data_IF_347715691536
#
_entry.id   IF_347715691536
#
_cell.length_a   1.000
_cell.length_b   1.000
_cell.length_c   1.000
_cell.angle_alpha   90.00
_cell.angle_beta   90.00
_cell.angle_gamma   90.00
#
_symmetry.space_group_name_H-M   'P 1'
#
loop_
_entity.id
_entity.type
_entity.pdbx_description
1 polymer ?
#
# COMPACT_ATOMS: atom_id res chain seq x y z
N UNK A 1 -16.17 32.11 -2.38
CA UNK A 1 -15.85 31.43 -3.25
C UNK A 1 -15.05 30.01 -2.13
N UNK A 2 -15.27 28.56 -2.74
CA UNK A 2 -15.19 27.28 -2.15
C UNK A 2 -13.48 27.29 -1.91
N UNK A 3 -13.03 26.89 -1.48
CA UNK A 3 -11.34 26.70 -1.21
C UNK A 3 -11.15 25.05 -1.95
N UNK A 4 -9.96 25.97 -2.69
CA UNK A 4 -9.46 24.70 -3.86
C UNK A 4 -7.81 24.76 -3.52
N UNK A 5 -7.64 23.41 -3.98
CA UNK A 5 -5.96 22.96 -4.03
C UNK A 5 -5.84 22.37 -5.23
N UNK A 6 -5.21 23.34 -5.58
CA UNK A 6 -4.86 22.93 -7.00
C UNK A 6 -3.23 22.52 -7.51
N UNK A 7 -2.50 22.57 -6.75
CA UNK A 7 -0.84 22.04 -6.40
C UNK A 7 -0.84 21.01 -5.74
N UNK A 8 -0.18 19.82 -5.68
CA UNK A 8 0.46 19.15 -4.63
C UNK A 8 0.88 19.54 -3.54
N UNK A 9 1.68 20.91 -3.45
CA UNK A 9 1.92 21.71 -2.77
C UNK A 9 0.90 22.43 -1.25
N UNK A 10 -0.15 22.86 -2.25
CA UNK A 10 -1.26 23.34 -1.85
C UNK A 10 -1.97 21.92 -0.99
N UNK A 11 -1.69 20.60 -1.84
CA UNK A 11 -2.58 19.26 -1.00
C UNK A 11 -1.52 19.05 0.50
N UNK A 12 -0.43 19.14 -0.03
CA UNK A 12 0.51 19.43 1.54
C UNK A 12 0.29 19.87 2.73
N UNK A 13 0.31 21.33 2.25
CA UNK A 13 -0.60 22.15 3.07
C UNK A 13 -1.59 21.82 3.84
N UNK A 14 -2.51 21.39 2.76
CA UNK A 14 -3.99 20.92 3.61
C UNK A 14 -3.72 19.93 4.19
N UNK A 15 -3.06 19.25 4.16
CA UNK A 15 -2.81 17.89 5.25
C UNK A 15 -2.44 18.22 6.21
N UNK A 16 -0.80 19.48 6.21
CA UNK A 16 -0.51 19.79 7.34
C UNK A 16 -1.30 20.48 8.20
N UNK A 17 -2.05 20.69 7.82
CA UNK A 17 -3.60 21.98 9.13
C UNK A 17 -4.28 20.95 9.63
N UNK A 18 -4.56 19.80 8.71
CA UNK A 18 -5.36 18.45 9.67
C UNK A 18 -4.78 18.18 10.45
N UNK A 19 -3.68 17.88 10.24
CA UNK A 19 -2.60 16.90 11.06
C UNK A 19 -2.39 17.80 12.97
N UNK A 20 -2.17 19.12 12.02
CA UNK A 20 -1.86 20.26 13.09
C UNK A 20 -2.99 20.33 14.15
N UNK A 21 -4.45 20.37 13.77
CA UNK A 21 -5.76 20.40 14.44
C UNK A 21 -5.86 19.33 15.34
N UNK A 22 -5.95 18.16 15.19
CA UNK A 22 -5.88 16.96 16.04
C UNK A 22 -4.49 16.70 16.94
N UNK A 23 -4.38 17.41 18.60
CA UNK A 23 -3.46 17.31 19.16
C UNK A 23 -3.24 15.96 19.42
N UNK A 24 -1.97 15.47 19.36
CA UNK A 24 -1.43 13.88 19.53
C UNK A 24 -1.69 13.10 18.76
N UNK A 25 -1.83 13.74 17.45
CA UNK A 25 -1.75 12.80 16.06
C UNK A 25 -0.39 12.11 15.98
N UNK A 26 -0.87 11.24 15.67
CA UNK A 26 0.04 10.03 15.07
C UNK A 26 -0.58 9.36 13.92
N UNK A 27 0.25 9.62 12.81
CA UNK A 27 -0.06 8.61 11.33
C UNK A 27 -0.06 7.20 11.42
N UNK A 28 -1.37 6.64 11.22
CA UNK A 28 -1.74 5.25 10.88
C UNK A 28 -0.82 4.87 9.82
N UNK A 29 -0.10 3.36 10.75
CA UNK A 29 0.37 2.37 9.25
C UNK A 29 -0.33 2.54 8.08
N UNK A 30 -1.79 1.76 8.59
CA UNK A 30 -2.92 1.95 7.21
C UNK A 30 -4.19 2.38 7.83
N UNK A 31 -4.87 3.00 7.00
CA UNK A 31 -6.95 2.88 7.41
C UNK A 31 -7.40 2.75 5.55
N UNK A 32 -8.25 2.33 6.89
CA UNK A 32 -9.81 1.71 5.57
C UNK A 32 -11.74 2.13 6.01
N UNK A 33 -11.77 1.86 5.03
CA UNK A 33 -13.53 2.49 5.07
C UNK A 33 -14.37 1.12 4.62
N UNK A 34 -15.41 1.11 5.30
CA UNK A 34 -15.97 -0.44 4.65
C UNK A 34 -17.58 -0.24 5.29
N UNK A 35 -18.48 -1.59 4.85
CA UNK A 35 -19.63 -1.40 5.61
C UNK A 35 -19.71 -3.02 5.56
N UNK A 36 -20.42 -3.62 6.40
CA UNK A 36 -21.31 -4.71 6.47
C UNK A 36 -21.82 -5.03 5.49
N UNK A 37 -21.57 -6.46 4.76
CA UNK A 37 -22.33 -6.91 3.75
C UNK A 37 -22.70 -8.50 4.07
N UNK A 38 -23.88 -8.82 4.16
CA UNK A 38 -23.96 -10.75 4.36
C UNK A 38 -23.35 -11.32 5.22
N UNK A 39 -23.60 -10.32 6.55
CA UNK A 39 -22.46 -11.11 7.81
C UNK A 39 -21.02 -10.78 7.83
N UNK A 40 -20.17 -10.57 6.86
CA UNK A 40 -18.87 -10.15 6.53
C UNK A 40 -18.40 -8.65 6.39
N UNK A 41 -17.56 -8.30 6.69
CA UNK A 41 -16.95 -6.85 6.73
C UNK A 41 -16.42 -6.63 5.43
N UNK A 42 -16.79 -5.60 4.38
CA UNK A 42 -15.92 -5.59 3.18
C UNK A 42 -15.24 -4.16 3.11
N UNK A 43 -14.25 -3.71 2.85
CA UNK A 43 -13.55 -2.91 2.78
C UNK A 43 -13.61 -2.32 0.83
N UNK A 44 -14.38 -0.57 1.36
CA UNK A 44 -14.42 -0.02 -0.29
C UNK A 44 -13.30 0.21 -0.75
N UNK A 45 -11.87 0.24 0.13
CA UNK A 45 -10.89 1.10 0.02
C UNK A 45 -10.09 1.06 1.22
N UNK A 46 -8.57 0.41 1.26
CA UNK A 46 -7.65 0.63 1.70
C UNK A 46 -6.66 1.82 1.15
N UNK A 47 -6.01 2.24 2.32
CA UNK A 47 -4.65 3.20 2.02
C UNK A 47 -3.81 2.44 3.47
N UNK A 48 -2.78 2.17 2.67
CA UNK A 48 -1.29 1.93 3.95
C UNK A 48 -0.25 2.29 3.03
N UNK A 49 0.26 2.99 4.00
CA UNK A 49 1.87 3.93 3.87
C UNK A 49 1.61 4.98 2.47
N UNK A 50 0.37 5.34 2.55
CA UNK A 50 -0.03 6.65 1.69
C UNK A 50 -1.02 7.19 1.69
N UNK A 51 -1.49 7.85 0.38
CA UNK A 51 -3.00 8.84 0.97
C UNK A 51 -2.93 9.30 1.97
N UNK A 52 -2.48 10.41 3.06
CA UNK A 52 -2.30 10.83 4.20
C UNK A 52 -3.32 11.84 4.28
N UNK A 53 -3.67 12.57 3.45
CA UNK A 53 -4.43 13.80 3.62
C UNK A 53 -5.83 12.97 4.11
N UNK A 54 -6.63 11.95 2.95
CA UNK A 54 -7.33 11.13 3.41
C UNK A 54 -8.02 10.86 4.71
N UNK A 55 -6.82 9.95 5.25
CA UNK A 55 -6.77 8.99 6.35
C UNK A 55 -7.10 10.56 7.17
N UNK A 56 -6.07 11.36 7.88
CA UNK A 56 -6.03 12.71 8.87
C UNK A 56 -7.65 13.34 8.63
N UNK A 57 -8.67 13.05 7.31
CA UNK A 57 -9.84 13.98 6.98
C UNK A 57 -10.62 12.62 7.84
N UNK A 58 -10.31 11.72 7.46
CA UNK A 58 -11.63 10.46 8.12
C UNK A 58 -11.11 10.48 9.50
N UNK A 59 -9.80 10.79 10.16
CA UNK A 59 -9.47 11.31 11.44
C UNK A 59 -10.23 11.94 11.99
N UNK A 60 -10.16 13.30 11.90
CA UNK A 60 -11.26 14.86 11.99
C UNK A 60 -12.27 14.23 12.39
N UNK A 61 -13.20 13.69 11.47
CA UNK A 61 -14.76 13.12 11.22
C UNK A 61 -15.25 12.10 12.44
N UNK A 62 -14.26 11.27 12.62
CA UNK A 62 -14.52 10.11 13.70
C UNK A 62 -13.83 10.44 15.17
N UNK A 63 -13.35 11.53 15.16
CA UNK A 63 -12.92 11.57 16.39
C UNK A 63 -10.54 10.77 16.63
N UNK A 64 -10.52 10.08 15.77
CA UNK A 64 -9.00 9.20 15.83
C UNK A 64 -7.71 10.33 15.96
N UNK A 65 -7.10 9.72 16.77
CA UNK A 65 -6.08 10.31 17.33
C UNK A 65 -4.62 9.67 16.77
N UNK A 66 -4.96 8.56 18.15
CA UNK A 66 -3.79 7.81 17.55
C UNK A 66 -3.76 6.40 17.61
N UNK A 67 -3.30 5.42 17.51
CA UNK A 67 -3.16 4.32 17.64
C UNK A 67 -4.31 3.24 16.74
N UNK A 68 -4.77 1.94 16.94
CA UNK A 68 -5.43 1.10 16.30
C UNK A 68 -7.01 1.34 16.96
N UNK A 69 -8.12 1.12 16.20
CA UNK A 69 -9.18 1.13 16.15
C UNK A 69 -10.17 1.30 15.04
N UNK A 70 -11.48 0.93 15.14
CA UNK A 70 -12.79 1.16 14.30
C UNK A 70 -13.90 2.07 15.36
N UNK A 71 -14.20 2.88 13.45
CA UNK A 71 -15.01 3.80 14.27
C UNK A 71 -16.60 3.67 13.10
N UNK A 72 -17.96 3.88 13.57
CA UNK A 72 -18.25 4.10 12.77
C UNK A 72 -19.30 5.57 12.86
N UNK A 73 -19.20 6.06 11.65
CA UNK A 73 -19.70 7.28 10.73
C UNK A 73 -21.09 6.96 9.96
N UNK A 74 -21.81 8.10 10.32
CA UNK A 74 -22.94 8.30 9.65
C UNK A 74 -22.88 8.98 8.22
N UNK A 75 -24.06 8.57 8.16
CA UNK A 75 -24.32 9.45 6.44
C UNK A 75 -23.57 11.33 6.42
N UNK A 76 -24.16 11.97 7.48
CA UNK A 76 -23.81 13.51 7.99
C UNK A 76 -22.19 13.10 8.23
N UNK A 77 -21.88 12.32 8.55
CA UNK A 77 -20.08 12.30 9.13
C UNK A 77 -19.34 12.05 7.71
N UNK A 78 -19.72 11.62 6.71
CA UNK A 78 -19.32 10.85 5.34
C UNK A 78 -19.73 12.02 4.80
N UNK A 79 -20.56 12.90 4.67
CA UNK A 79 -20.70 14.42 4.05
C UNK A 79 -19.62 15.37 4.59
N UNK A 80 -19.40 15.47 5.83
CA UNK A 80 -18.27 16.22 6.25
C UNK A 80 -16.95 16.27 5.88
N UNK A 81 -16.79 14.74 5.41
CA UNK A 81 -15.11 13.66 5.11
C UNK A 81 -15.19 14.17 3.20
N UNK A 82 -16.46 14.43 2.86
CA UNK A 82 -16.38 14.32 1.27
C UNK A 82 -16.41 15.91 1.28
N UNK A 83 -16.64 16.52 2.15
CA UNK A 83 -16.56 18.21 1.53
C UNK A 83 -15.63 18.76 2.09
N UNK A 84 -14.41 17.92 3.05
CA UNK A 84 -12.75 18.57 3.35
C UNK A 84 -12.23 17.90 2.40
N UNK A 85 -12.80 16.74 2.17
CA UNK A 85 -11.37 16.32 0.54
C UNK A 85 -11.67 17.05 -0.40
N UNK A 86 -12.79 17.53 -0.58
CA UNK A 86 -13.15 17.69 -2.44
C UNK A 86 -12.57 19.06 -2.67
N UNK A 87 -11.64 20.01 -2.02
CA UNK A 87 -10.40 21.03 -2.73
C UNK A 87 -9.80 20.16 -3.52
N UNK A 88 -9.29 18.90 -2.51
CA UNK A 88 -7.75 18.29 -3.59
C UNK A 88 -8.55 17.92 -5.34
N UNK A 89 -9.79 17.98 -5.76
CA UNK A 89 -10.04 17.38 -6.67
C UNK A 89 -10.00 18.64 -7.99
N UNK A 90 -9.14 19.72 -7.52
CA UNK A 90 -8.90 20.67 -8.34
C UNK A 90 -7.29 20.69 -8.84
N UNK A 91 -6.35 19.82 -8.14
CA UNK A 91 -5.47 19.23 -8.61
C UNK A 91 -5.82 18.06 -9.48
N UNK A 92 -5.33 18.77 -10.80
CA UNK A 92 -5.28 17.22 -11.62
C UNK A 92 -4.29 16.34 -11.77
N UNK A 93 -3.34 16.81 -11.16
CA UNK A 93 -1.67 15.96 -11.08
C UNK A 93 -1.81 15.01 -10.39
N UNK A 94 -2.88 14.60 -9.57
CA UNK A 94 -3.19 12.96 -8.74
C UNK A 94 -4.57 13.03 -8.92
N UNK A 95 -4.74 11.72 -8.96
CA UNK A 95 -6.34 10.98 -8.25
C UNK A 95 -6.78 10.88 -7.08
N UNK A 96 -7.84 11.21 -7.48
CA UNK A 96 -9.17 10.90 -5.98
C UNK A 96 -9.44 9.97 -5.41
N UNK A 97 -9.38 9.12 -5.73
CA UNK A 97 -9.41 7.28 -5.56
C UNK A 97 -10.56 7.27 -4.40
N UNK A 98 -9.86 8.06 -3.06
CA UNK A 98 -10.73 8.04 -1.99
C UNK A 98 -11.99 8.99 -1.89
N UNK A 99 -12.03 10.03 -2.70
CA UNK A 99 -13.06 10.81 -2.39
C UNK A 99 -14.52 9.99 -3.48
N UNK A 100 -14.05 9.63 -4.52
CA UNK A 100 -14.66 9.18 -5.33
C UNK A 100 -15.28 7.36 -5.00
N UNK A 101 -14.48 7.33 -3.93
CA UNK A 101 -14.92 5.84 -3.44
C UNK A 101 -16.17 6.27 -2.17
N UNK A 102 -16.05 7.37 -1.64
CA UNK A 102 -16.54 8.21 -0.26
C UNK A 102 -18.01 8.49 -1.11
N UNK A 103 -18.60 9.14 -2.25
CA UNK A 103 -18.93 9.81 -2.63
C UNK A 103 -19.90 8.41 -3.35
N UNK A 104 -19.27 7.59 -4.46
CA UNK A 104 -19.84 6.24 -3.78
C UNK A 104 -21.04 5.51 -2.95
N UNK A 105 -19.78 5.23 -1.32
CA UNK A 105 -20.63 4.93 -0.48
C UNK A 105 -21.92 5.79 0.02
N UNK A 106 -21.18 6.64 -0.11
CA UNK A 106 -22.05 7.98 0.78
C UNK A 106 -24.00 7.59 -0.20
N UNK A 107 -23.86 7.69 -1.76
CA UNK A 107 -24.79 7.55 -2.62
C UNK A 107 -25.79 5.93 -2.29
N UNK A 108 -25.11 5.31 -1.78
CA UNK A 108 -25.61 3.53 -1.47
C UNK A 108 -26.30 3.69 -0.14
N UNK A 109 -25.71 4.93 1.06
CA UNK A 109 -26.44 4.87 2.67
C UNK A 109 -27.67 5.31 2.56
N UNK A 110 -28.66 4.26 3.00
CA UNK A 110 -29.74 4.97 3.88
C UNK A 110 -29.82 5.62 4.33
N UNK A 111 -31.07 6.36 4.91
CA UNK A 111 -31.05 6.90 6.19
C UNK A 111 -30.98 6.27 7.65
N UNK A 112 -29.98 6.71 8.46
CA UNK A 112 -29.51 6.32 9.54
C UNK A 112 -28.31 5.21 8.95
N UNK A 113 -28.18 4.26 8.12
CA UNK A 113 -27.02 3.62 7.87
C UNK A 113 -25.56 4.00 8.40
N UNK A 114 -24.61 3.59 8.69
CA UNK A 114 -23.12 3.89 8.83
C UNK A 114 -22.28 3.06 8.16
N UNK A 115 -21.01 3.86 7.80
CA UNK A 115 -19.92 3.12 7.50
C UNK A 115 -19.23 2.96 8.42
N UNK A 116 -18.02 2.12 8.46
CA UNK A 116 -17.25 1.71 9.54
C UNK A 116 -15.56 2.17 8.65
N UNK A 117 -14.80 3.30 9.66
CA UNK A 117 -13.60 3.38 8.89
C UNK A 117 -12.72 3.53 10.50
N UNK A 118 -11.68 2.60 10.26
CA UNK A 118 -10.71 1.44 10.62
C UNK A 118 -9.04 2.00 10.05
N UNK A 119 -8.49 2.40 11.72
CA UNK A 119 -7.24 2.60 11.14
C UNK A 119 -6.45 1.47 12.43
N UNK A 120 -5.26 1.37 11.54
CA UNK A 120 -4.16 0.14 12.39
C UNK A 120 -3.06 1.32 12.14
N UNK A 121 -2.16 1.18 13.41
CA UNK A 121 -0.87 2.03 13.85
C UNK A 121 0.57 1.66 13.37
N UNK A 122 0.03 0.31 13.58
CA UNK A 122 1.52 -1.00 12.81
C UNK A 122 0.88 -2.20 12.15
N UNK A 123 1.44 -2.49 11.35
CA UNK A 123 1.02 -4.09 10.67
C UNK A 123 1.73 -5.16 11.45
N UNK A 124 0.80 -5.05 12.46
CA UNK A 124 0.96 -6.50 13.64
C UNK A 124 -0.66 -6.77 13.22
N UNK A 125 -0.62 -8.40 13.21
CA UNK A 125 -1.91 -8.49 13.25
C UNK A 125 -2.64 -9.24 14.57
N UNK A 126 -1.87 -9.12 15.98
CA UNK A 126 -1.98 -9.64 17.35
C UNK A 126 -3.33 -8.22 17.77
N UNK A 127 -4.09 -7.55 17.15
CA UNK A 127 -5.12 -6.46 17.00
C UNK A 127 -5.80 -7.23 17.74
N UNK A 128 -6.85 -6.43 19.30
CA UNK A 128 -8.08 -7.00 19.53
C UNK A 128 -9.28 -6.96 18.54
N UNK A 129 -9.27 -5.63 18.44
CA UNK A 129 -10.19 -5.50 16.98
C UNK A 129 -10.00 -6.14 15.79
N UNK A 130 -11.38 -6.95 15.36
CA UNK A 130 -11.29 -8.18 14.54
C UNK A 130 -11.12 -7.27 13.13
N UNK A 131 -11.37 -5.69 12.63
CA UNK A 131 -11.61 -5.51 11.75
C UNK A 131 -10.34 -4.26 11.58
N UNK A 132 -9.64 -4.11 12.63
CA UNK A 132 -8.36 -4.07 12.46
C UNK A 132 -7.83 -5.17 12.24
N UNK A 133 -7.73 -6.02 12.78
CA UNK A 133 -6.88 -7.54 11.84
C UNK A 133 -7.31 -7.68 10.81
N UNK A 134 -8.03 -7.51 10.35
CA UNK A 134 -9.18 -7.41 8.77
C UNK A 134 -8.02 -6.49 7.93
N UNK A 135 -8.20 -5.23 8.35
CA UNK A 135 -7.54 -4.36 7.67
C UNK A 135 -5.93 -4.61 7.29
N UNK A 136 -5.39 -4.71 8.25
CA UNK A 136 -4.01 -5.82 8.34
C UNK A 136 -3.66 -6.71 7.36
N UNK A 137 -4.58 -7.96 7.22
CA UNK A 137 -4.68 -8.96 6.92
C UNK A 137 -4.37 -8.21 5.32
N UNK A 138 -5.25 -7.96 4.83
CA UNK A 138 -5.72 -7.31 3.54
C UNK A 138 -4.77 -6.57 2.76
N UNK A 139 -4.25 -5.45 3.90
CA UNK A 139 -3.38 -4.53 3.60
C UNK A 139 -1.67 -5.16 3.22
N UNK A 140 -1.43 -6.34 3.61
CA UNK A 140 -0.72 -7.57 3.64
C UNK A 140 -0.87 -8.69 2.68
N UNK A 141 -1.66 -8.47 2.09
CA UNK A 141 -2.33 -9.76 1.60
C UNK A 141 -1.41 -10.44 0.41
N UNK A 142 -1.27 -12.11 0.01
CA UNK A 142 -1.10 -12.17 -0.90
C UNK A 142 0.81 -12.52 -0.66
N UNK A 143 1.23 -12.40 0.30
CA UNK A 143 2.77 -12.57 1.37
C UNK A 143 2.65 -14.05 1.85
N UNK A 144 4.22 -14.67 1.27
CA UNK A 144 4.52 -15.76 1.93
C UNK A 144 5.37 -15.35 2.94
N UNK A 145 4.90 -14.85 4.19
CA UNK A 145 5.67 -15.26 5.27
C UNK A 145 5.81 -16.72 6.11
N UNK A 146 7.00 -16.33 6.01
CA UNK A 146 7.57 -17.65 6.57
C UNK A 146 7.84 -17.77 8.41
N UNK A 147 8.24 -18.65 8.98
CA UNK A 147 7.78 -19.33 10.48
C UNK A 147 8.92 -18.29 11.34
N UNK A 148 10.18 -18.66 10.21
CA UNK A 148 11.80 -17.65 10.50
C UNK A 148 11.63 -16.19 10.30
N UNK A 149 10.55 -15.55 10.18
CA UNK A 149 11.07 -14.42 10.29
C UNK A 149 11.01 -13.39 9.03
N UNK A 150 10.99 -14.17 8.07
CA UNK A 150 11.28 -13.67 7.05
C UNK A 150 10.37 -13.61 6.03
N UNK A 151 10.09 -12.95 4.34
CA UNK A 151 8.86 -12.69 3.92
C UNK A 151 9.64 -13.67 2.63
N UNK A 152 9.09 -14.22 1.92
CA UNK A 152 10.10 -14.87 0.29
C UNK A 152 8.69 -13.74 -0.52
N UNK A 153 9.85 -13.49 -1.19
CA UNK A 153 9.80 -12.46 -2.83
C UNK A 153 10.49 -13.15 -3.70
N UNK A 154 9.85 -12.32 -5.00
CA UNK A 154 10.31 -13.21 -6.32
C UNK A 154 10.71 -11.75 -7.09
N UNK A 155 12.04 -11.97 -8.30
CA UNK A 155 11.88 -10.99 -9.12
C UNK A 155 12.17 -11.62 -10.34
N UNK A 156 11.20 -11.36 -11.39
CA UNK A 156 12.04 -11.70 -12.75
C UNK A 156 12.69 -10.54 -13.01
N UNK A 157 13.69 -10.68 -13.81
CA UNK A 157 15.14 -10.17 -14.60
C UNK A 157 15.51 -10.64 -15.74
N UNK A 158 16.32 -10.04 -16.37
CA UNK A 158 17.55 -10.62 -17.83
C UNK A 158 18.81 -10.91 -16.85
N UNK A 159 19.37 -11.33 -17.98
CA UNK A 159 20.89 -11.87 -17.74
C UNK A 159 21.48 -10.88 -17.27
N UNK A 160 21.96 -9.50 -17.80
CA UNK A 160 22.23 -8.65 -17.37
C UNK A 160 22.17 -7.96 -16.06
N UNK A 161 20.92 -7.89 -15.02
CA UNK A 161 20.40 -7.41 -13.82
C UNK A 161 21.05 -8.53 -13.00
N UNK A 162 21.05 -9.87 -13.34
CA UNK A 162 21.55 -10.83 -12.84
C UNK A 162 23.33 -10.53 -12.51
N UNK A 163 23.69 -10.62 -13.59
CA UNK A 163 25.48 -10.72 -13.32
C UNK A 163 25.40 -9.47 -11.96
N UNK A 164 25.18 -8.41 -12.33
CA UNK A 164 25.23 -7.53 -10.82
C UNK A 164 24.95 -8.07 -10.01
N UNK A 165 23.82 -9.01 -9.79
CA UNK A 165 23.34 -9.72 -8.15
C UNK A 165 24.44 -10.61 -8.37
N UNK A 166 25.16 -11.69 -9.11
CA UNK A 166 25.95 -12.16 -9.24
C UNK A 166 27.57 -11.85 -8.32
N UNK A 167 27.91 -10.29 -8.82
CA UNK A 167 28.97 -9.56 -8.70
C UNK A 167 28.69 -9.36 -7.16
N UNK A 168 27.79 -8.70 -6.62
CA UNK A 168 27.46 -8.83 -5.55
C UNK A 168 27.28 -10.08 -4.71
N UNK A 169 27.99 -11.42 -5.03
CA UNK A 169 27.81 -11.97 -4.43
C UNK A 169 26.11 -13.12 -3.80
N UNK A 170 25.58 -12.62 -4.83
CA UNK A 170 23.65 -12.52 -4.28
C UNK A 170 23.37 -12.47 -3.42
N UNK A 171 23.75 -11.33 -2.87
CA UNK A 171 23.12 -10.24 -1.80
C UNK A 171 22.64 -9.54 -1.79
N UNK A 172 22.58 -8.56 -2.85
CA UNK A 172 22.15 -7.25 -3.25
C UNK A 172 21.40 -7.20 -5.02
N UNK A 173 20.37 -6.72 -4.45
CA UNK A 173 20.15 -5.67 -5.96
C UNK A 173 20.58 -4.74 -6.49
N UNK A 174 20.93 -4.63 -7.74
CA UNK A 174 21.76 -3.33 -8.23
C UNK A 174 20.93 -2.00 -7.65
N UNK A 175 21.07 -0.55 -7.68
CA UNK A 175 20.59 0.21 -7.49
C UNK A 175 19.74 0.79 -8.90
N UNK A 176 18.66 1.29 -8.94
CA UNK A 176 17.53 2.01 -9.88
C UNK A 176 18.36 2.55 -10.95
N UNK A 177 17.92 3.04 -12.22
CA UNK A 177 18.40 3.70 -13.36
C UNK A 177 17.40 4.97 -12.25
N UNK A 178 17.97 6.15 -12.84
CA UNK A 178 17.49 7.39 -12.22
C UNK A 178 16.03 7.56 -12.70
N UNK A 179 15.21 6.96 -13.73
CA UNK A 179 14.31 7.07 -14.59
C UNK A 179 13.29 5.77 -14.07
N UNK A 180 13.60 5.33 -13.35
CA UNK A 180 12.93 4.06 -12.39
C UNK A 180 12.63 4.22 -10.93
N UNK A 181 11.51 4.86 -10.53
CA UNK A 181 11.57 5.71 -9.18
C UNK A 181 11.55 4.43 -8.16
N UNK A 182 10.90 3.13 -8.87
CA UNK A 182 10.57 1.60 -7.79
C UNK A 182 11.62 1.01 -7.83
N UNK A 183 11.56 0.22 -6.71
CA UNK A 183 12.22 -1.44 -7.19
C UNK A 183 11.08 -2.41 -6.38
N UNK A 184 10.12 -2.92 -7.35
CA UNK A 184 9.30 -3.74 -7.32
C UNK A 184 8.97 -5.65 -7.70
N UNK A 185 9.71 -6.21 -6.17
CA UNK A 185 9.24 -7.52 -6.21
C UNK A 185 8.03 -7.71 -6.53
N UNK A 186 7.95 -9.14 -6.51
CA UNK A 186 6.39 -9.66 -6.76
C UNK A 186 6.03 -10.71 -5.68
N UNK A 187 4.87 -11.14 -5.36
CA UNK A 187 4.93 -11.92 -4.55
C UNK A 187 4.29 -13.18 -4.35
N UNK A 188 4.02 -13.76 -6.08
CA UNK A 188 3.92 -15.07 -6.08
C UNK A 188 5.30 -15.84 -7.58
N UNK A 189 5.74 -16.56 -7.45
CA UNK A 189 5.82 -17.13 -8.47
C UNK A 189 5.51 -17.74 -9.56
N UNK A 190 4.46 -18.06 -9.54
CA UNK A 190 3.56 -17.73 -10.83
C UNK A 190 3.54 -16.58 -11.37
N UNK A 191 4.05 -15.37 -10.68
CA UNK A 191 3.47 -14.26 -11.89
C UNK A 191 4.83 -13.92 -11.87
N UNK A 192 5.92 -14.39 -11.63
CA UNK A 192 7.05 -14.04 -11.58
C UNK A 192 7.84 -14.80 -13.38
N UNK A 193 7.13 -15.83 -13.08
CA UNK A 193 7.06 -17.03 -14.08
C UNK A 193 6.42 -16.30 -15.45
N UNK A 194 5.78 -15.49 -15.49
CA UNK A 194 4.70 -14.86 -16.81
C UNK A 194 5.19 -13.67 -17.06
N UNK A 195 6.12 -13.22 -15.87
CA UNK A 195 6.78 -11.95 -16.32
C UNK A 195 8.33 -12.18 -16.95
N UNK A 196 8.81 -13.20 -16.90
CA UNK A 196 10.37 -13.77 -17.26
C UNK A 196 9.70 -14.54 -18.92
N UNK A 197 8.92 -15.01 -19.01
CA UNK A 197 8.30 -15.67 -20.21
C UNK A 197 7.95 -14.63 -21.49
N UNK A 198 6.99 -13.83 -20.84
CA UNK A 198 5.99 -13.03 -21.66
C UNK A 198 6.90 -11.89 -22.36
N UNK A 199 7.38 -11.25 -20.87
CA UNK A 199 7.99 -9.97 -21.26
C UNK A 199 9.24 -10.02 -21.49
N UNK A 200 9.84 -10.69 -20.75
CA UNK A 200 11.66 -11.26 -20.12
C UNK A 200 12.32 -11.78 -21.76
N UNK A 201 11.86 -12.33 -22.07
CA UNK A 201 12.40 -13.60 -23.30
C UNK A 201 12.31 -12.36 -24.42
N UNK A 202 11.25 -12.39 -25.31
CA UNK A 202 11.00 -10.77 -26.02
C UNK A 202 11.98 -9.93 -26.10
N UNK A 203 12.38 -9.45 -24.84
CA UNK A 203 13.00 -8.50 -24.58
C UNK A 203 14.68 -8.55 -24.92
N UNK A 204 15.06 -9.45 -23.75
CA UNK A 204 16.06 -9.79 -23.53
C UNK A 204 16.96 -11.24 -24.37
N UNK A 205 15.91 -11.69 -24.60
CA UNK A 205 16.08 -13.19 -25.58
C UNK A 205 16.00 -14.23 -24.13
N UNK A 206 16.10 -14.04 -23.12
CA UNK A 206 16.20 -14.77 -22.21
C UNK A 206 15.81 -14.43 -20.75
N UNK A 207 14.43 -14.82 -19.95
CA UNK A 207 14.13 -14.60 -18.72
C UNK A 207 14.12 -15.56 -17.45
N UNK A 208 14.81 -14.55 -16.57
CA UNK A 208 15.02 -15.50 -15.35
C UNK A 208 14.17 -15.47 -13.86
N UNK A 209 13.63 -16.34 -13.15
CA UNK A 209 12.89 -16.02 -12.00
C UNK A 209 14.14 -16.43 -11.17
N UNK A 210 14.35 -15.02 -10.13
CA UNK A 210 14.68 -15.16 -8.63
C UNK A 210 13.89 -15.04 -7.34
N UNK A 211 14.15 -16.08 -6.29
CA UNK A 211 13.45 -16.07 -5.42
C UNK A 211 14.76 -15.39 -4.08
N UNK A 212 14.02 -14.60 -3.19
CA UNK A 212 14.73 -14.26 -2.13
C UNK A 212 14.09 -14.29 -0.55
N UNK A 213 14.45 -13.98 0.41
CA UNK A 213 13.71 -13.75 1.75
C UNK A 213 14.46 -12.18 2.22
N UNK A 214 13.89 -11.98 2.64
CA UNK A 214 13.47 -10.36 3.29
C UNK A 214 13.06 -10.49 4.83
N UNK A 215 13.71 -9.97 6.00
CA UNK A 215 12.85 -9.58 7.42
C UNK A 215 11.69 -9.23 7.20
N UNK A 216 10.59 -9.77 7.37
CA UNK A 216 9.02 -9.61 7.71
C UNK A 216 8.81 -8.55 8.70
N UNK A 217 9.62 -8.16 9.34
CA UNK A 217 9.29 -6.54 10.27
C UNK A 217 9.73 -5.26 9.25
N UNK A 218 10.75 -5.40 8.85
CA UNK A 218 10.96 -4.90 8.01
C UNK A 218 10.15 -4.32 6.62
N UNK A 219 9.90 -5.72 5.71
CA UNK A 219 9.29 -5.41 4.80
C UNK A 219 7.75 -5.35 4.53
N UNK A 220 7.17 -5.40 5.99
CA UNK A 220 5.66 -5.04 6.13
C UNK A 220 5.59 -3.51 5.51
N UNK A 221 6.38 -2.75 5.93
CA UNK A 221 6.49 -1.07 5.52
C UNK A 221 5.80 -0.93 4.58
N UNK A 222 5.92 -1.60 3.59
CA UNK A 222 5.51 -1.93 2.46
C UNK A 222 4.40 -2.25 1.98
N UNK A 223 3.23 -1.31 1.59
CA UNK A 223 2.09 -2.13 1.66
C UNK A 223 2.15 -3.19 0.14
N UNK A 224 0.58 -3.88 0.32
CA UNK A 224 1.22 -4.97 -0.85
C UNK A 224 0.12 -4.09 -2.01
N UNK A 225 0.53 -4.56 -3.51
CA UNK A 225 -0.06 -3.10 -4.10
C UNK A 225 -0.89 -4.45 -5.55
N UNK A 226 -1.93 -4.02 -5.88
CA UNK A 226 -2.25 -4.53 -7.03
C UNK A 226 -1.68 -3.51 -8.34
N UNK A 227 -1.41 -4.08 -9.13
CA UNK A 227 -0.50 -3.86 -10.03
C UNK A 227 -1.50 -4.37 -11.82
N UNK A 228 -1.62 -3.21 -12.79
CA UNK A 228 -1.88 -4.06 -14.31
C UNK A 228 -3.19 -4.72 -14.24
N UNK A 229 -3.96 -4.68 -13.44
CA UNK A 229 -5.49 -5.33 -13.50
C UNK A 229 -5.43 -7.15 -13.36
N UNK A 230 -5.87 -7.70 -12.37
CA UNK A 230 -6.09 -9.35 -11.73
C UNK A 230 -5.43 -9.14 -10.71
N UNK A 231 -4.64 -10.57 -10.22
CA UNK A 231 -3.85 -10.79 -9.20
C UNK A 231 -2.57 -10.73 -8.82
N UNK A 232 -2.49 -9.55 -9.43
CA UNK A 232 -0.72 -9.30 -9.83
C UNK A 232 -0.70 -8.59 -8.70
N UNK A 233 -0.12 -9.06 -7.42
CA UNK A 233 0.39 -8.52 -6.35
C UNK A 233 1.77 -8.11 -6.17
N UNK A 234 2.61 -7.13 -6.13
CA UNK A 234 3.62 -6.39 -5.74
C UNK A 234 4.14 -5.91 -4.82
N UNK A 235 5.39 -5.86 -4.28
CA UNK A 235 5.52 -4.60 -2.94
C UNK A 235 6.37 -3.20 -4.46
N UNK A 236 6.05 -1.93 -4.04
CA UNK A 236 6.72 -0.84 -4.35
C UNK A 236 7.62 0.24 -3.41
N UNK A 237 8.89 -0.40 -3.58
CA UNK A 237 9.80 -0.38 -2.59
C UNK A 237 10.39 1.06 -3.54
N UNK A 238 10.59 2.53 -3.05
CA UNK A 238 11.24 3.41 -3.54
C UNK A 238 12.71 3.38 -3.80
N UNK A 239 13.49 3.71 -4.84
CA UNK A 239 14.67 3.67 -5.48
C UNK A 239 15.49 3.92 -5.04
N UNK A 240 15.61 4.98 -3.71
CA UNK A 240 16.07 5.76 -2.71
C UNK A 240 16.01 4.47 -1.85
N UNK A 241 15.58 3.74 -1.18
CA UNK A 241 15.50 2.74 -0.22
C UNK A 241 16.06 1.37 -0.49
N UNK A 242 16.40 1.61 -2.17
CA UNK A 242 17.02 0.00 -2.12
C UNK A 242 17.94 -0.74 -1.68
N UNK A 243 19.01 0.50 -0.78
CA UNK A 243 20.44 0.15 -0.26
C UNK A 243 20.01 -0.57 0.93
N UNK A 244 18.98 0.10 1.98
CA UNK A 244 18.29 -0.13 3.29
C UNK A 244 17.97 -1.52 2.89
N UNK A 245 17.04 -1.69 1.86
CA UNK A 245 16.10 -2.99 1.48
C UNK A 245 17.12 -4.04 1.28
N UNK A 246 18.03 -3.59 0.75
CA UNK A 246 19.23 -4.78 0.21
C UNK A 246 19.83 -5.49 1.60
N UNK A 247 20.25 -4.50 2.76
CA UNK A 247 20.82 -5.15 3.89
C UNK A 247 19.67 -5.61 5.00
N UNK A 248 18.26 -5.74 4.65
CA UNK A 248 17.31 -6.94 4.92
C UNK A 248 17.38 -8.04 4.42
N UNK A 249 17.75 -8.05 3.21
CA UNK A 249 17.91 -9.43 2.45
C UNK A 249 18.40 -10.81 3.24
N UNK A 250 17.70 -11.78 3.82
CA UNK A 250 18.25 -12.95 4.48
C UNK A 250 18.67 -13.76 3.28
N UNK A 251 19.94 -14.08 3.72
CA UNK A 251 20.43 -15.59 2.71
C UNK A 251 20.61 -14.87 1.33
N UNK A 252 20.42 -15.79 0.35
CA UNK A 252 21.62 -15.38 -1.11
C UNK A 252 19.64 -15.43 -1.93
N UNK A 253 20.00 -14.56 -2.79
CA UNK A 253 19.12 -14.01 -4.49
C UNK A 253 19.43 -15.76 -4.72
N UNK A 254 18.36 -16.56 -4.88
CA UNK A 254 17.99 -17.70 -6.07
C UNK A 254 17.63 -17.40 -6.88
N UNK A 255 18.40 -18.22 -8.33
CA UNK A 255 17.59 -18.40 -9.69
C UNK A 255 16.96 -19.52 -9.33
N UNK A 256 15.50 -19.64 -9.46
CA UNK A 256 14.80 -21.17 -9.60
C UNK A 256 13.97 -21.07 -10.39
N UNK A 257 14.33 -20.58 -11.59
CA UNK A 257 14.02 -20.38 -13.01
C UNK A 257 13.87 -19.71 -13.93
N UNK A 258 14.54 -20.63 -15.62
CA UNK A 258 14.50 -20.02 -16.30
C UNK A 258 14.30 -20.02 -17.71
N UNK A 259 14.18 -19.49 -18.94
CA UNK A 259 13.59 -19.46 -20.15
C UNK A 259 13.71 -18.97 -21.49
#
# INVERSE_FOLDING_TARGET
MSERWTSVEEIDAARARFEAAIPGWERPAAYGIGWYADGSFVFARIAAGESHLPGVVLATVCGHVSGAGSYLVDGPGLDRAIASLSPAEACTLLDHPNLATWRSLRGQLGPGETVTVVFADSFDTASADPLVRALVTEALAGRVENPDGTTTLWRPTGPAELRLVEESGRRRWPPRLPEQPIFYPVLNEAYAERIAREWNVPDGGRGIITRFRVETAYVRRFPTRRAGGGDVLELWVPAAELDEFNDHIVGRIEVVGEF
#
